data_IF_662708286649
#
_entry.id   IF_662708286649
#
_cell.length_a   1.000
_cell.length_b   1.000
_cell.length_c   1.000
_cell.angle_alpha   90.00
_cell.angle_beta   90.00
_cell.angle_gamma   90.00
#
_symmetry.space_group_name_H-M   'P 1'
#
loop_
_entity.id
_entity.type
_entity.pdbx_description
1 polymer ?
#
# COMPACT_ATOMS: atom_id res chain seq x y z
N UNK A 1 7.59 -13.24 13.02
CA UNK A 1 6.94 -11.80 12.74
C UNK A 1 6.83 -10.88 11.34
N UNK A 2 5.90 -11.40 10.36
CA UNK A 2 5.51 -11.12 9.16
C UNK A 2 4.68 -10.06 8.36
N UNK A 3 5.53 -9.28 8.54
CA UNK A 3 5.20 -7.69 8.58
C UNK A 3 4.37 -7.27 6.85
N UNK A 4 5.80 -8.06 6.17
CA UNK A 4 5.38 -8.28 4.86
C UNK A 4 3.81 -8.28 4.22
N UNK A 5 3.54 -9.02 4.79
CA UNK A 5 2.25 -9.64 4.47
C UNK A 5 1.08 -8.42 4.42
N UNK A 6 1.39 -7.60 5.41
CA UNK A 6 0.53 -6.38 5.73
C UNK A 6 0.55 -5.37 4.63
N UNK A 7 1.82 -5.32 3.93
CA UNK A 7 2.45 -4.38 2.70
C UNK A 7 1.68 -4.92 1.65
N UNK A 8 1.76 -6.06 1.67
CA UNK A 8 1.29 -6.61 0.07
C UNK A 8 -0.45 -6.76 0.49
N UNK A 9 -0.81 -6.94 1.14
CA UNK A 9 -2.51 -6.25 1.31
C UNK A 9 -2.71 -4.79 0.66
N UNK A 10 -2.05 -4.03 0.82
CA UNK A 10 -2.19 -2.43 0.59
C UNK A 10 -1.72 -2.77 -0.85
N UNK A 11 -0.44 -2.75 -1.01
CA UNK A 11 0.08 -2.84 -2.49
C UNK A 11 -0.94 -3.48 -3.29
N UNK A 12 -1.60 -5.03 -3.33
CA UNK A 12 -2.13 -5.36 -4.11
C UNK A 12 -3.47 -4.84 -4.42
N UNK A 13 -3.84 -4.22 -3.30
CA UNK A 13 -5.22 -3.58 -3.57
C UNK A 13 -4.31 -1.94 -4.01
N UNK A 14 -4.00 -1.11 -3.90
CA UNK A 14 -3.30 -0.21 -5.42
C UNK A 14 -3.23 -0.77 -5.78
N UNK A 15 -2.65 -2.01 -6.66
CA UNK A 15 -2.91 -2.39 -7.94
C UNK A 15 -3.71 -2.97 -8.79
N UNK A 16 -4.59 -3.60 -8.06
CA UNK A 16 -5.76 -3.87 -8.81
C UNK A 16 -6.82 -2.75 -9.08
N UNK A 17 -6.74 -1.64 -8.11
CA UNK A 17 -7.27 -0.11 -8.24
C UNK A 17 -7.05 0.26 -9.36
N UNK A 18 -5.70 0.30 -9.85
CA UNK A 18 -4.79 0.72 -11.54
C UNK A 18 -4.46 -0.17 -12.22
N UNK A 19 -5.55 -1.49 -12.12
CA UNK A 19 -5.28 -2.44 -13.30
C UNK A 19 -3.68 -2.54 -13.26
N UNK A 20 -2.70 -2.48 -12.80
CA UNK A 20 -0.85 -2.76 -12.59
C UNK A 20 -0.71 -4.24 -11.99
N UNK A 21 0.29 -5.05 -12.33
CA UNK A 21 0.70 -5.83 -11.25
C UNK A 21 1.97 -4.94 -10.17
N UNK A 22 2.07 -5.25 -8.87
CA UNK A 22 3.17 -4.49 -8.18
C UNK A 22 4.25 -5.55 -8.51
N UNK A 23 5.67 -4.80 -8.36
CA UNK A 23 6.90 -5.28 -8.50
C UNK A 23 7.15 -5.57 -7.01
N UNK A 24 7.73 -6.72 -6.31
CA UNK A 24 7.62 -7.17 -4.62
C UNK A 24 9.71 -7.58 -4.91
N UNK A 25 10.11 -7.28 -5.54
CA UNK A 25 11.60 -7.51 -5.56
C UNK A 25 12.09 -7.11 -4.34
N UNK A 26 12.61 -7.76 -3.51
CA UNK A 26 13.49 -7.80 -2.20
C UNK A 26 14.59 -6.20 -2.66
N UNK A 27 14.94 -5.16 -1.66
CA UNK A 27 15.56 -4.37 -1.99
C UNK A 27 15.80 -3.76 -3.21
N UNK A 28 15.10 -4.09 -4.14
CA UNK A 28 14.95 -2.88 -5.15
C UNK A 28 15.40 -1.47 -5.20
N UNK A 29 15.33 -0.47 -4.34
CA UNK A 29 16.45 0.64 -3.72
C UNK A 29 17.37 0.58 -3.68
N UNK A 30 18.36 -0.34 -2.97
CA UNK A 30 19.32 -0.76 -3.39
C UNK A 30 20.27 -0.86 -4.50
N UNK A 31 19.27 -1.47 -5.38
CA UNK A 31 19.85 -1.66 -6.60
C UNK A 31 20.05 -0.19 -7.60
N UNK A 32 19.16 0.69 -7.19
CA UNK A 32 19.07 1.89 -7.93
C UNK A 32 20.46 3.06 -7.37
N UNK A 33 21.48 2.73 -8.78
CA UNK A 33 23.23 3.10 -8.51
C UNK A 33 22.98 4.60 -8.16
N UNK A 34 23.78 5.47 -7.71
CA UNK A 34 23.78 6.63 -6.98
C UNK A 34 23.97 7.64 -7.92
N UNK A 35 23.25 7.89 -8.79
CA UNK A 35 22.83 8.70 -9.70
C UNK A 35 21.84 9.83 -9.81
N UNK A 36 21.44 9.25 -8.84
CA UNK A 36 19.78 10.03 -8.34
C UNK A 36 19.75 10.29 -6.85
N UNK A 37 20.23 10.29 -5.76
CA UNK A 37 20.51 10.33 -4.50
C UNK A 37 20.71 11.61 -3.41
N UNK A 38 19.83 12.56 -4.16
CA UNK A 38 19.63 14.06 -3.74
C UNK A 38 18.31 13.91 -2.72
N UNK A 39 17.37 13.61 -3.14
CA UNK A 39 16.22 13.39 -2.49
C UNK A 39 15.37 12.34 -2.11
N UNK A 40 15.04 12.85 -0.76
CA UNK A 40 14.67 11.69 0.33
C UNK A 40 13.60 11.21 -0.84
N UNK A 41 13.73 9.78 -1.32
CA UNK A 41 12.68 9.23 -1.69
C UNK A 41 11.40 8.39 -1.19
N UNK A 42 10.18 9.26 -1.09
CA UNK A 42 8.81 8.80 -0.20
C UNK A 42 8.75 7.02 0.23
N UNK A 43 8.50 7.56 1.45
CA UNK A 43 8.78 5.88 1.88
C UNK A 43 7.17 4.65 1.26
N UNK A 44 7.92 3.88 0.80
CA UNK A 44 6.76 2.35 0.45
C UNK A 44 5.59 2.60 0.81
N UNK A 45 5.44 3.29 2.15
CA UNK A 45 4.10 3.31 2.79
C UNK A 45 3.69 4.49 2.44
N UNK A 46 4.36 5.60 2.06
CA UNK A 46 3.22 7.10 1.44
C UNK A 46 3.60 6.61 0.09
N UNK A 47 3.83 6.06 -0.63
CA UNK A 47 3.71 5.58 -1.94
C UNK A 47 2.28 4.50 -2.42
N UNK A 48 2.44 3.47 -1.51
CA UNK A 48 1.22 2.93 -1.64
C UNK A 48 -0.53 3.21 -0.54
N UNK A 49 0.25 4.21 -0.22
CA UNK A 49 -0.82 5.15 0.57
C UNK A 49 -1.42 5.88 -0.01
N UNK A 50 -1.18 6.69 -0.76
CA UNK A 50 -1.18 7.67 -1.85
C UNK A 50 -1.98 7.22 -3.21
N UNK A 51 -1.57 5.93 -3.80
CA UNK A 51 -2.44 4.62 -5.06
C UNK A 51 -3.64 4.80 -4.45
N UNK A 52 -4.02 4.44 -2.83
CA UNK A 52 -5.19 4.28 -2.42
C UNK A 52 -5.66 5.09 -2.00
N UNK A 53 -5.14 6.77 -1.83
CA UNK A 53 -6.00 7.98 -1.40
C UNK A 53 -6.48 8.37 -2.58
N UNK A 54 -5.84 8.08 -4.00
CA UNK A 54 -6.28 8.76 -5.28
C UNK A 54 -7.59 8.05 -5.61
N UNK A 55 -7.66 6.56 -5.28
CA UNK A 55 -9.02 6.39 -5.37
C UNK A 55 -10.48 6.49 -4.57
N UNK A 56 -10.06 7.25 -3.75
CA UNK A 56 -10.83 7.44 -2.21
C UNK A 56 -10.84 6.35 -1.49
N UNK A 57 -10.33 6.00 -1.78
CA UNK A 57 -9.84 4.59 -0.08
C UNK A 57 -8.59 5.17 1.20
N UNK A 58 -8.55 4.52 2.52
CA UNK A 58 -7.82 5.47 3.56
C UNK A 58 -7.05 5.07 3.05
N UNK A 59 -5.76 6.02 3.24
CA UNK A 59 -4.13 6.15 3.07
C UNK A 59 -3.45 4.54 3.87
N UNK A 60 -4.16 4.40 4.57
CA UNK A 60 -3.15 2.97 5.27
C UNK A 60 -4.11 1.50 5.24
N UNK A 61 -5.27 1.85 4.20
CA UNK A 61 -5.72 0.22 3.66
C UNK A 61 -7.04 0.26 4.66
N UNK A 62 -7.16 0.65 5.70
CA UNK A 62 -8.49 0.38 6.81
C UNK A 62 -9.50 0.79 5.64
N UNK A 63 -10.95 -0.02 6.10
CA UNK A 63 -12.05 -0.02 5.71
C UNK A 63 -13.15 -0.45 7.09
N UNK A 64 -14.28 0.41 6.27
CA UNK A 64 -15.34 0.44 7.56
C UNK A 64 -15.83 -0.13 7.14
N UNK A 65 -16.17 -1.55 8.24
CA UNK A 65 -16.88 -3.22 7.78
C UNK A 65 -18.49 -3.11 8.51
N UNK A 66 -19.52 -3.39 8.38
CA UNK A 66 -20.36 -3.67 8.68
C UNK A 66 -20.68 -5.62 9.34
N UNK A 67 -20.84 -5.39 10.31
CA UNK A 67 -21.04 -7.23 10.47
C UNK A 67 -22.23 -7.46 10.14
N UNK A 68 -21.91 -8.35 8.68
CA UNK A 68 -23.30 -9.76 8.52
C UNK A 68 -24.06 -10.04 9.62
N UNK A 69 -24.31 -10.48 11.02
CA UNK A 69 -24.96 -10.65 12.05
C UNK A 69 -26.20 -9.89 12.05
N UNK A 70 -25.76 -8.49 12.91
CA UNK A 70 -25.98 -7.51 13.15
C UNK A 70 -26.21 -6.18 12.65
N UNK A 71 -25.80 -6.00 11.27
CA UNK A 71 -26.14 -4.90 10.41
C UNK A 71 -25.45 -4.21 11.23
N UNK A 72 -24.76 -3.85 12.03
CA UNK A 72 -24.28 -2.42 12.70
C UNK A 72 -22.60 -2.33 12.20
N UNK A 73 -22.38 -1.19 12.27
CA UNK A 73 -20.11 -0.73 11.88
C UNK A 73 -19.54 -1.88 13.31
N UNK A 74 -18.45 -2.14 12.57
CA UNK A 74 -17.45 -2.51 13.46
C UNK A 74 -16.80 -2.08 13.79
N UNK A 75 -16.90 -1.25 15.14
CA UNK A 75 -16.03 -0.63 15.91
C UNK A 75 -14.86 -1.47 16.93
#
# INVERSE_FOLDING_TARGET
MTIAMLLESIASKGGSLHGKFVDATPFEDSLKKDGESGSESPSLVDELGSMLAEHGFNRYGTEVLYSGVYGTELT
#
